data_IF_906629621768
#
_entry.id   IF_906629621768
#
_cell.length_a   1.000
_cell.length_b   1.000
_cell.length_c   1.000
_cell.angle_alpha   90.00
_cell.angle_beta   90.00
_cell.angle_gamma   90.00
#
_symmetry.space_group_name_H-M   'P 1'
#
loop_
_entity.id
_entity.type
_entity.pdbx_description
1 polymer ?
#
# COMPACT_ATOMS: atom_id res chain seq x y z
N UNK A 1 -3.16 -38.39 -25.01
CA UNK A 1 -1.91 -37.59 -24.23
C UNK A 1 -1.05 -37.30 -25.17
N UNK A 2 -0.46 -35.83 -25.31
CA UNK A 2 -0.52 -35.16 -24.46
C UNK A 2 -1.41 -34.50 -24.07
N UNK A 3 -1.83 -33.76 -22.19
CA UNK A 3 -2.53 -32.29 -22.16
C UNK A 3 -1.55 -31.30 -23.11
N UNK A 4 -1.96 -30.27 -23.31
CA UNK A 4 -1.40 -28.82 -23.62
C UNK A 4 -1.69 -27.69 -22.45
N UNK A 5 -1.72 -28.34 -21.29
CA UNK A 5 -2.36 -27.43 -20.59
C UNK A 5 -1.10 -26.32 -20.22
N UNK A 6 -1.12 -25.09 -21.40
CA UNK A 6 -0.94 -23.77 -21.48
C UNK A 6 -1.01 -23.52 -19.93
N UNK A 7 -0.88 -23.69 -18.70
CA UNK A 7 -0.81 -22.93 -17.62
C UNK A 7 0.20 -21.59 -18.18
N UNK A 8 -0.80 -20.17 -18.48
CA UNK A 8 -0.50 -18.98 -18.12
C UNK A 8 0.19 -18.51 -17.16
N UNK A 9 1.79 -19.02 -16.78
CA UNK A 9 2.59 -17.94 -16.16
C UNK A 9 1.87 -16.73 -16.31
N UNK A 10 1.12 -16.08 -14.81
CA UNK A 10 1.10 -15.22 -14.82
C UNK A 10 2.39 -14.28 -14.86
N UNK A 11 2.44 -12.56 -15.39
CA UNK A 11 4.01 -11.92 -15.33
C UNK A 11 4.35 -11.97 -14.14
N UNK A 12 5.17 -12.46 -13.46
CA UNK A 12 5.45 -12.54 -11.93
C UNK A 12 6.51 -11.27 -11.75
N UNK A 13 5.55 -10.39 -11.62
CA UNK A 13 6.76 -9.05 -11.32
C UNK A 13 7.31 -9.29 -9.83
N UNK A 14 9.02 -8.58 -10.08
CA UNK A 14 9.86 -9.10 -9.05
C UNK A 14 9.02 -7.80 -7.78
N UNK A 15 8.63 -8.39 -6.78
CA UNK A 15 8.52 -7.29 -5.57
C UNK A 15 9.33 -6.28 -5.58
N UNK A 16 10.73 -6.51 -5.51
CA UNK A 16 11.49 -4.98 -5.86
C UNK A 16 11.31 -4.04 -7.02
N UNK A 17 10.55 -4.18 -7.89
CA UNK A 17 10.39 -2.85 -8.83
C UNK A 17 8.81 -2.30 -8.30
N UNK A 18 8.29 -2.81 -7.32
CA UNK A 18 6.91 -1.90 -6.36
C UNK A 18 7.30 -1.02 -5.43
N UNK A 19 8.40 -1.71 -4.22
CA UNK A 19 9.27 -1.21 -3.34
C UNK A 19 9.99 0.12 -4.00
N UNK A 20 10.55 -0.35 -5.17
CA UNK A 20 11.36 1.39 -5.58
C UNK A 20 10.25 2.21 -6.49
N UNK A 21 9.05 2.01 -6.71
CA UNK A 21 8.12 2.90 -7.26
C UNK A 21 7.42 3.35 -5.48
N UNK A 22 7.50 2.72 -4.27
CA UNK A 22 6.43 2.85 -3.27
C UNK A 22 7.25 3.86 -2.47
N UNK A 23 8.59 4.11 -2.29
CA UNK A 23 9.98 4.58 -1.90
C UNK A 23 9.70 5.87 -2.63
N UNK A 24 9.74 5.81 -4.09
CA UNK A 24 9.92 7.55 -5.03
C UNK A 24 8.72 7.95 -4.95
N UNK A 25 7.56 7.53 -4.06
CA UNK A 25 6.39 8.03 -4.01
C UNK A 25 6.31 8.35 -3.06
N UNK A 26 6.87 8.21 -1.96
CA UNK A 26 7.00 8.38 -0.48
C UNK A 26 8.11 9.71 -0.73
N UNK A 27 9.07 9.66 -1.24
CA UNK A 27 10.21 11.08 -1.38
C UNK A 27 9.49 12.27 -2.16
N UNK A 28 8.68 11.87 -3.37
CA UNK A 28 8.18 12.88 -4.07
C UNK A 28 6.96 13.69 -2.57
N UNK A 29 6.00 12.85 -2.44
CA UNK A 29 5.34 13.53 -1.07
C UNK A 29 5.67 14.34 -0.02
N UNK A 30 7.65 13.97 0.50
CA UNK A 30 8.07 14.22 1.18
C UNK A 30 9.02 15.84 0.87
N UNK A 31 8.98 15.57 -0.45
CA UNK A 31 9.06 16.82 -1.34
C UNK A 31 8.40 18.09 -1.69
N UNK A 32 6.97 17.77 -1.65
CA UNK A 32 5.88 18.33 -1.93
C UNK A 32 5.39 18.24 -3.76
N UNK A 33 6.22 17.52 -4.34
CA UNK A 33 6.35 17.39 -6.10
C UNK A 33 4.93 16.45 -6.35
N UNK A 34 4.44 17.46 -6.37
CA UNK A 34 2.66 16.59 -6.90
C UNK A 34 2.72 16.11 -8.31
N UNK A 35 3.12 16.61 -9.23
CA UNK A 35 3.45 16.55 -10.50
C UNK A 35 4.50 14.95 -10.93
N UNK A 36 5.29 14.93 -9.74
CA UNK A 36 6.02 13.50 -9.72
C UNK A 36 5.10 12.36 -9.21
N UNK A 37 4.47 12.77 -7.81
CA UNK A 37 3.41 11.60 -6.98
C UNK A 37 2.17 11.33 -8.81
N UNK A 38 1.54 12.48 -9.18
CA UNK A 38 0.63 11.95 -10.07
C UNK A 38 0.77 10.87 -10.82
N UNK A 39 2.52 11.34 -11.45
CA UNK A 39 2.96 10.33 -12.66
C UNK A 39 3.50 8.68 -12.23
N UNK A 40 3.91 8.58 -10.65
CA UNK A 40 3.68 7.26 -10.25
C UNK A 40 2.68 7.01 -10.14
N UNK A 41 1.87 7.77 -9.78
CA UNK A 41 0.21 6.93 -9.32
C UNK A 41 -0.44 6.40 -11.01
N UNK A 42 -0.31 7.08 -11.87
CA UNK A 42 -0.60 7.03 -13.02
C UNK A 42 0.43 5.95 -13.60
N UNK A 43 1.62 5.79 -13.65
CA UNK A 43 2.46 4.97 -14.00
C UNK A 43 2.14 3.47 -12.95
N UNK A 44 1.98 3.11 -11.90
CA UNK A 44 1.37 2.00 -10.98
C UNK A 44 -0.03 1.80 -11.92
N UNK A 45 -0.97 2.64 -11.63
CA UNK A 45 -2.37 2.06 -12.39
C UNK A 45 -2.18 1.22 -13.57
N UNK A 46 -1.08 1.48 -14.66
CA UNK A 46 -1.03 0.90 -15.82
C UNK A 46 0.01 -0.28 -15.82
N UNK A 47 0.44 -0.30 -14.74
CA UNK A 47 1.56 -2.02 -14.59
C UNK A 47 0.62 -2.71 -14.05
N UNK A 48 1.15 -3.93 -14.70
CA UNK A 48 0.57 -5.49 -13.91
C UNK A 48 1.21 -4.99 -12.41
N UNK A 49 0.02 -5.55 -11.57
CA UNK A 49 -0.24 -5.35 -9.83
C UNK A 49 -0.83 -4.17 -9.55
N UNK A 50 -0.74 -3.52 -10.44
CA UNK A 50 -1.25 -2.57 -10.68
C UNK A 50 -1.06 -1.09 -9.22
N UNK A 51 -2.31 -0.54 -8.61
CA UNK A 51 -1.91 0.51 -7.47
C UNK A 51 -2.47 -0.93 -6.19
N UNK A 52 -2.66 -2.22 -6.60
CA UNK A 52 -2.90 -2.86 -5.50
C UNK A 52 -1.01 -3.04 -5.05
N UNK A 53 -0.23 -3.41 -6.12
CA UNK A 53 0.96 -3.87 -5.68
C UNK A 53 2.02 -2.59 -5.01
N UNK A 54 1.62 -1.42 -5.71
CA UNK A 54 1.91 -0.40 -4.90
C UNK A 54 1.48 -0.40 -3.35
N UNK A 55 0.40 -0.20 -3.18
CA UNK A 55 -0.36 -0.46 -2.20
C UNK A 55 0.23 -1.68 -1.27
N UNK A 56 0.83 -2.46 -1.39
CA UNK A 56 1.14 -3.89 -0.65
C UNK A 56 2.06 -3.35 -0.23
N UNK A 57 3.08 -2.50 -1.53
CA UNK A 57 4.65 -2.08 -1.28
C UNK A 57 5.06 -1.32 -0.10
N UNK A 58 3.85 0.01 -0.10
CA UNK A 58 4.22 0.93 1.12
C UNK A 58 3.28 0.30 2.16
N UNK A 59 2.74 -0.29 2.20
CA UNK A 59 2.36 -1.47 3.80
C UNK A 59 3.29 -1.71 4.76
N UNK A 60 4.33 -2.57 3.38
CA UNK A 60 5.00 -3.12 3.91
C UNK A 60 6.63 -2.12 4.70
N UNK A 61 6.81 -1.17 3.93
CA UNK A 61 7.39 0.05 4.29
C UNK A 61 7.31 0.64 5.47
N UNK A 62 6.15 0.74 6.01
CA UNK A 62 5.04 1.43 7.16
C UNK A 62 5.37 0.78 7.94
N UNK A 63 4.95 -1.05 8.17
CA UNK A 63 5.24 -1.63 9.23
C UNK A 63 6.94 -1.79 9.07
N UNK A 64 7.73 -2.02 8.80
CA UNK A 64 9.39 -1.78 8.77
C UNK A 64 9.47 -0.21 9.80
N UNK A 65 8.82 0.15 8.94
CA UNK A 65 9.25 1.87 9.83
C UNK A 65 8.54 1.69 12.13
N UNK A 66 7.69 1.05 11.76
CA UNK A 66 6.48 1.18 12.73
C UNK A 66 7.60 0.30 13.99
N UNK A 67 8.24 -1.21 13.18
CA UNK A 67 8.74 -2.31 14.09
C UNK A 67 10.13 -1.83 14.27
N UNK A 68 10.60 -0.84 13.49
CA UNK A 68 11.87 -0.14 13.41
C UNK A 68 11.97 0.68 14.94
N UNK A 69 10.52 1.68 14.84
CA UNK A 69 10.82 2.24 15.75
C UNK A 69 10.05 2.37 17.30
N UNK A 70 9.31 1.78 17.37
CA UNK A 70 8.47 1.18 18.41
C UNK A 70 8.25 -0.24 18.97
N UNK A 71 9.29 -1.06 18.42
CA UNK A 71 9.32 -2.86 18.25
C UNK A 71 7.96 -3.24 17.41
N UNK A 72 8.03 -4.62 17.58
CA UNK A 72 6.68 -5.41 17.37
C UNK A 72 5.45 -5.10 18.21
N UNK A 73 5.54 -5.59 19.18
CA UNK A 73 4.63 -5.06 19.93
C UNK A 73 4.05 -3.83 20.01
N UNK A 74 4.87 -2.84 19.77
CA UNK A 74 4.25 -1.21 19.66
C UNK A 74 3.38 -1.10 18.63
N UNK A 75 3.93 -1.54 17.26
CA UNK A 75 3.53 -1.59 16.03
C UNK A 75 2.00 -2.07 15.94
N UNK A 76 2.01 -3.23 16.63
CA UNK A 76 0.30 -4.15 16.40
C UNK A 76 -0.33 -3.02 17.63
N UNK A 77 -0.21 -3.14 18.55
CA UNK A 77 -0.72 -2.04 19.31
C UNK A 77 -1.45 -0.51 18.82
N UNK A 78 -0.25 -0.01 18.26
CA UNK A 78 -1.08 1.45 17.44
C UNK A 78 -1.92 1.19 16.77
N UNK A 79 -1.50 0.01 15.38
CA UNK A 79 -2.33 -0.31 14.38
C UNK A 79 -3.87 -0.72 14.78
N UNK A 80 -3.53 -1.70 16.21
CA UNK A 80 -5.19 -1.36 17.19
C UNK A 80 -5.99 -0.36 17.64
N UNK A 81 -4.83 0.81 17.66
CA UNK A 81 -5.37 1.91 18.64
C UNK A 81 -6.21 2.49 17.09
N UNK A 82 -5.83 2.14 16.02
CA UNK A 82 -5.74 3.06 15.16
C UNK A 82 -7.25 2.69 14.65
N UNK A 83 -7.71 0.79 14.46
CA UNK A 83 -8.42 0.58 14.10
C UNK A 83 -10.28 0.80 15.73
N UNK A 84 -9.56 1.18 16.85
CA UNK A 84 -10.40 1.45 18.00
C UNK A 84 -10.88 2.65 17.44
N UNK A 85 -10.13 3.54 16.95
CA UNK A 85 -10.34 5.33 16.79
C UNK A 85 -11.05 5.08 15.27
N UNK A 86 -10.65 4.60 14.65
CA UNK A 86 -11.55 4.78 13.33
C UNK A 86 -13.19 4.17 13.54
N UNK A 87 -13.28 3.20 14.41
CA UNK A 87 -14.45 2.25 14.88
C UNK A 87 -15.48 3.54 15.78
N UNK A 88 -14.74 4.81 16.71
CA UNK A 88 -15.42 5.08 17.48
C UNK A 88 -15.49 6.28 16.71
N UNK A 89 -14.77 6.86 16.07
CA UNK A 89 -15.49 7.97 15.05
C UNK A 89 -16.29 7.44 13.70
N UNK A 90 -16.08 6.25 13.14
CA UNK A 90 -17.14 6.16 12.24
C UNK A 90 -18.87 6.12 12.18
N UNK A 91 -19.36 5.80 13.46
CA UNK A 91 -20.15 6.43 13.95
C UNK A 91 -20.99 7.69 14.24
N UNK A 92 -19.83 8.70 13.71
CA UNK A 92 -20.20 10.09 13.80
C UNK A 92 -20.75 10.35 12.94
N UNK A 93 -20.81 9.93 11.58
CA UNK A 93 -21.18 10.12 10.26
C UNK A 93 -22.89 9.36 9.64
N UNK A 94 -23.26 8.48 10.57
CA UNK A 94 -24.76 7.73 10.30
C UNK A 94 -25.86 8.50 11.23
N UNK A 95 -25.86 9.84 11.47
CA UNK A 95 -26.38 10.06 12.33
C UNK A 95 -27.05 11.30 12.13
N UNK A 96 -26.38 12.51 11.20
CA UNK A 96 -26.78 13.48 10.70
C UNK A 96 -27.81 13.70 9.53
N UNK A 97 -28.75 12.48 8.80
CA UNK A 97 -30.02 12.31 8.13
C UNK A 97 -31.42 11.98 8.91
N UNK A 98 -31.61 13.39 9.91
CA UNK A 98 -33.59 12.95 9.95
C UNK A 98 -33.67 14.54 9.75
#
# INVERSE_FOLDING_TARGET
MPDESTSAELPTQSPVSDQARAATLLLACLDNDEDATIRILDGANRAPGGLQGLLAALAAAVIELLVGTVGEDGARKTLNMTLLDASLNGDLTHDQQA
#
